data_IF_172448050883
#
_entry.id   IF_172448050883
#
_cell.length_a   1.000
_cell.length_b   1.000
_cell.length_c   1.000
_cell.angle_alpha   90.00
_cell.angle_beta   90.00
_cell.angle_gamma   90.00
#
_symmetry.space_group_name_H-M   'P 1'
#
loop_
_entity.id
_entity.type
_entity.pdbx_description
1 polymer ?
#
# COMPACT_ATOMS: atom_id res chain seq x y z
N UNK A 1 22.13 11.16 65.98
CA UNK A 1 21.20 10.15 65.58
C UNK A 1 19.39 10.44 65.30
N UNK A 2 19.07 10.24 64.17
CA UNK A 2 17.35 10.00 64.15
C UNK A 2 17.13 11.56 63.96
N UNK A 3 16.00 12.02 62.66
CA UNK A 3 15.21 11.52 61.92
C UNK A 3 14.67 12.78 61.24
N UNK A 4 14.35 12.74 59.61
CA UNK A 4 12.74 12.90 58.84
C UNK A 4 12.09 13.94 59.88
N UNK A 5 11.83 15.15 58.85
CA UNK A 5 11.15 14.91 57.96
C UNK A 5 11.22 15.86 56.49
N UNK A 6 11.72 15.59 55.77
CA UNK A 6 11.63 16.21 54.31
C UNK A 6 10.09 17.36 54.52
N UNK A 7 10.81 18.44 54.08
CA UNK A 7 9.33 19.53 53.45
C UNK A 7 9.19 19.01 51.63
N UNK A 8 8.04 18.16 51.99
CA UNK A 8 7.81 17.59 50.40
C UNK A 8 7.34 19.03 49.75
N UNK A 9 7.90 19.41 48.69
CA UNK A 9 8.24 19.58 47.80
C UNK A 9 7.53 18.99 46.36
N UNK A 10 6.40 18.99 46.59
CA UNK A 10 5.78 18.09 45.70
C UNK A 10 6.66 19.25 44.34
N UNK A 11 7.59 18.44 43.86
CA UNK A 11 7.59 19.13 42.19
C UNK A 11 6.99 17.67 41.26
N UNK A 12 5.42 18.83 41.25
CA UNK A 12 4.86 18.25 39.94
C UNK A 12 5.20 18.52 38.96
N UNK A 13 6.19 17.65 38.37
CA UNK A 13 6.92 17.87 36.96
C UNK A 13 5.85 17.04 36.82
N UNK A 14 4.57 17.03 36.54
CA UNK A 14 3.92 16.65 35.05
C UNK A 14 4.90 17.04 33.87
N UNK A 15 5.74 15.90 33.49
CA UNK A 15 6.03 15.78 32.48
C UNK A 15 4.75 15.83 31.26
N UNK A 16 4.64 17.52 31.06
CA UNK A 16 3.81 17.12 29.67
C UNK A 16 4.02 16.46 29.19
N UNK A 17 3.40 15.28 28.60
CA UNK A 17 3.68 14.32 27.59
C UNK A 17 2.67 15.37 26.58
N UNK A 18 3.17 16.45 25.84
CA UNK A 18 2.98 16.80 24.69
C UNK A 18 2.03 15.56 23.94
N UNK A 19 1.01 14.96 24.20
CA UNK A 19 0.20 14.30 23.76
C UNK A 19 0.82 15.26 22.34
N UNK A 20 1.46 15.42 21.34
CA UNK A 20 1.41 15.57 19.84
C UNK A 20 -0.21 14.97 19.05
N UNK A 21 -0.75 16.69 19.34
CA UNK A 21 -2.14 16.72 18.87
C UNK A 21 -2.20 16.52 17.43
N UNK A 22 -1.81 15.11 16.41
CA UNK A 22 -1.05 14.88 15.65
C UNK A 22 -2.24 14.93 14.43
N UNK A 23 -2.84 16.51 14.34
CA UNK A 23 -3.96 16.65 13.59
C UNK A 23 -3.88 16.79 12.04
N UNK A 24 -2.37 16.74 11.79
CA UNK A 24 -1.71 16.87 10.65
C UNK A 24 -0.42 15.89 10.05
N UNK A 25 -0.70 14.55 10.03
CA UNK A 25 0.26 13.28 10.27
C UNK A 25 0.20 13.74 8.53
N UNK A 26 1.50 13.94 8.36
CA UNK A 26 1.85 13.79 6.70
C UNK A 26 1.90 12.57 6.34
N UNK A 27 2.17 12.14 5.44
CA UNK A 27 1.74 10.70 4.38
C UNK A 27 3.48 10.46 5.10
N UNK A 28 3.55 9.27 5.37
CA UNK A 28 5.10 8.50 5.92
C UNK A 28 5.60 8.28 4.50
N UNK A 29 7.07 8.57 4.33
CA UNK A 29 8.11 8.30 2.92
C UNK A 29 8.62 6.96 3.38
N UNK A 30 8.36 5.79 3.14
CA UNK A 30 8.86 4.62 2.94
C UNK A 30 9.94 4.70 2.20
N UNK A 31 11.14 3.98 2.27
CA UNK A 31 11.60 3.53 0.94
C UNK A 31 10.84 2.66 -0.05
N UNK A 32 11.54 2.58 -1.55
CA UNK A 32 11.01 2.13 -2.10
C UNK A 32 12.26 0.92 -3.22
N UNK A 33 11.93 -0.19 -3.46
CA UNK A 33 12.87 -0.72 -4.65
C UNK A 33 13.04 0.27 -5.49
N UNK A 34 15.10 0.14 -5.41
CA UNK A 34 15.30 1.52 -6.37
C UNK A 34 15.69 1.27 -7.89
N UNK A 35 15.80 0.01 -8.40
CA UNK A 35 15.84 -0.09 -9.82
C UNK A 35 14.64 -1.38 -10.18
N UNK A 36 13.79 -1.07 -9.79
CA UNK A 36 12.03 -1.99 -10.44
C UNK A 36 12.62 -2.51 -11.88
N UNK A 37 12.70 -4.16 -11.95
CA UNK A 37 12.27 -4.34 -12.93
C UNK A 37 11.00 -4.74 -13.43
N UNK A 38 10.37 -3.82 -14.63
CA UNK A 38 9.42 -4.29 -14.96
C UNK A 38 8.76 -5.28 -15.58
N UNK A 39 9.79 -6.24 -16.06
CA UNK A 39 9.61 -7.38 -16.75
C UNK A 39 9.23 -8.31 -16.01
N UNK A 40 10.10 -8.67 -15.16
CA UNK A 40 9.86 -9.23 -14.08
C UNK A 40 8.67 -9.25 -12.77
N UNK A 41 8.57 -7.86 -13.18
CA UNK A 41 6.92 -7.25 -12.29
C UNK A 41 5.54 -7.80 -13.06
N UNK A 42 5.72 -8.40 -14.22
CA UNK A 42 4.52 -8.28 -15.06
C UNK A 42 3.79 -9.51 -14.93
N UNK A 43 2.53 -9.77 -15.68
CA UNK A 43 1.56 -11.08 -15.48
C UNK A 43 0.71 -10.78 -14.14
N UNK A 44 0.02 -12.14 -13.76
CA UNK A 44 -0.77 -11.75 -12.94
C UNK A 44 -0.30 -11.71 -11.20
N UNK A 45 -0.53 -11.00 -10.21
CA UNK A 45 -0.78 -10.97 -8.98
C UNK A 45 -2.01 -11.21 -8.63
N UNK A 46 -2.26 -11.87 -7.07
CA UNK A 46 -3.23 -11.75 -6.44
C UNK A 46 -3.02 -11.21 -5.14
N UNK A 47 -4.51 -10.24 -4.84
CA UNK A 47 -4.40 -9.15 -3.81
C UNK A 47 -4.27 -10.27 -2.44
N UNK A 48 -3.50 -10.54 -1.47
CA UNK A 48 -3.74 -11.61 -0.78
C UNK A 48 -4.31 -10.72 0.59
N UNK A 49 -3.68 -9.59 0.63
CA UNK A 49 -4.44 -8.38 1.83
C UNK A 49 -4.42 -6.88 1.18
N UNK A 50 -4.80 -6.16 1.87
CA UNK A 50 -4.95 -4.44 1.61
C UNK A 50 -5.65 -3.54 2.90
N UNK A 51 -5.22 -2.87 2.72
CA UNK A 51 -5.71 -1.38 3.55
C UNK A 51 -7.16 -1.47 3.41
N UNK A 52 -7.97 -1.14 4.06
CA UNK A 52 -9.37 -0.49 3.83
C UNK A 52 -9.59 0.13 2.67
N UNK A 53 -10.02 -0.23 1.44
CA UNK A 53 -10.25 1.11 0.23
C UNK A 53 -11.23 1.06 0.03
N UNK A 54 -12.52 2.16 -0.13
CA UNK A 54 -13.78 2.01 -0.26
C UNK A 54 -13.92 1.20 -1.77
N UNK A 55 -13.71 1.84 -2.63
CA UNK A 55 -13.44 1.84 -4.22
C UNK A 55 -13.78 0.24 -4.07
N UNK A 56 -12.84 -0.79 -3.18
CA UNK A 56 -12.83 -2.42 -3.57
C UNK A 56 -13.50 -2.98 -1.82
N UNK A 57 -14.72 -2.34 -1.76
CA UNK A 57 -15.87 -2.64 -0.64
C UNK A 57 -16.41 -4.00 -0.75
N UNK A 58 -16.22 -4.92 -0.38
CA UNK A 58 -17.56 -5.83 -0.43
C UNK A 58 -16.46 -6.80 -1.47
N UNK A 59 -15.50 -6.52 -2.55
CA UNK A 59 -15.14 -7.34 -3.11
C UNK A 59 -14.12 -8.43 -2.58
N UNK A 60 -14.35 -9.62 -3.80
CA UNK A 60 -13.48 -10.60 -3.11
C UNK A 60 -12.87 -11.26 -4.60
N UNK A 61 -11.52 -11.80 -4.25
CA UNK A 61 -10.90 -12.83 -5.58
C UNK A 61 -10.18 -11.59 -6.27
N UNK A 62 -9.71 -10.10 -5.57
CA UNK A 62 -9.23 -9.50 -6.36
C UNK A 62 -8.17 -9.99 -7.02
N UNK A 63 -7.62 -9.32 -7.89
CA UNK A 63 -6.78 -9.64 -8.49
C UNK A 63 -6.00 -8.20 -9.77
N UNK A 64 -4.95 -8.85 -10.01
CA UNK A 64 -4.06 -7.06 -11.00
C UNK A 64 -3.48 -8.29 -11.58
N UNK A 65 -3.86 -8.10 -13.67
CA UNK A 65 -2.73 -8.43 -13.91
C UNK A 65 -2.16 -7.06 -14.54
N UNK A 66 -0.40 -7.43 -15.11
CA UNK A 66 0.29 -6.27 -15.45
C UNK A 66 0.67 -6.91 -16.81
N UNK A 67 0.37 -5.93 -18.24
CA UNK A 67 1.22 -6.55 -19.36
C UNK A 67 2.31 -5.53 -19.79
N UNK A 68 2.76 -5.71 -20.83
CA UNK A 68 3.84 -4.45 -21.81
C UNK A 68 2.39 -3.96 -22.71
N UNK A 69 2.74 -2.71 -22.36
CA UNK A 69 1.62 -2.37 -23.61
C UNK A 69 2.37 -1.02 -24.37
N UNK A 70 3.88 -1.51 -24.34
CA UNK A 70 4.75 -0.91 -25.40
C UNK A 70 5.29 0.73 -24.88
N UNK A 71 6.44 1.45 -25.51
CA UNK A 71 6.79 2.85 -25.24
C UNK A 71 6.68 3.06 -23.73
N UNK A 72 7.35 2.30 -22.95
CA UNK A 72 7.51 2.37 -21.34
C UNK A 72 5.86 2.08 -20.90
N UNK A 73 5.04 1.86 -21.38
CA UNK A 73 3.52 1.72 -20.55
C UNK A 73 3.75 0.26 -20.82
N UNK A 74 2.78 0.14 -19.28
CA UNK A 74 2.39 -1.06 -18.74
C UNK A 74 0.52 -1.21 -18.50
N UNK A 75 0.01 -1.67 -19.38
CA UNK A 75 -1.40 -2.29 -18.92
C UNK A 75 -1.92 -2.70 -17.96
N UNK A 76 -2.63 -2.27 -17.26
CA UNK A 76 -3.38 -2.64 -15.56
C UNK A 76 -4.61 -3.20 -15.79
N UNK A 77 -4.65 -4.46 -15.31
CA UNK A 77 -6.07 -5.09 -15.52
C UNK A 77 -6.56 -5.05 -14.23
N UNK A 78 -7.59 -4.95 -13.51
CA UNK A 78 -7.64 -5.18 -11.92
C UNK A 78 -9.07 -5.70 -12.08
N UNK A 79 -9.23 -7.21 -11.28
CA UNK A 79 -11.09 -7.53 -11.23
C UNK A 79 -11.03 -8.14 -10.02
N UNK A 80 -12.22 -8.38 -9.77
CA UNK A 80 -12.32 -8.97 -8.56
C UNK A 80 -14.14 -9.81 -8.92
N UNK A 81 -14.43 -10.55 -7.57
CA UNK A 81 -15.89 -10.12 -7.68
C UNK A 81 -16.88 -9.46 -6.64
N UNK A 82 -17.47 -8.70 -7.21
CA UNK A 82 -18.47 -7.88 -6.39
C UNK A 82 -19.69 -8.46 -5.18
N UNK A 83 -20.39 -8.27 -4.01
CA UNK A 83 -20.99 -8.51 -3.48
C UNK A 83 -22.26 -9.44 -3.68
N UNK A 84 -22.14 -9.07 -5.05
CA UNK A 84 -23.01 -10.22 -5.87
C UNK A 84 -22.57 -11.38 -6.52
N UNK A 85 -21.65 -11.47 -6.55
CA UNK A 85 -20.74 -12.58 -7.20
C UNK A 85 -20.40 -12.39 -8.53
N UNK A 86 -20.71 -10.96 -8.95
CA UNK A 86 -20.41 -10.75 -10.25
C UNK A 86 -19.42 -10.28 -10.47
N UNK A 87 -18.69 -10.65 -11.68
CA UNK A 87 -17.53 -9.74 -12.32
C UNK A 87 -17.48 -7.90 -12.18
N UNK A 88 -16.05 -7.56 -11.40
CA UNK A 88 -16.10 -6.20 -11.72
C UNK A 88 -14.90 -6.16 -11.74
N UNK A 89 -14.22 -4.80 -12.45
CA UNK A 89 -13.00 -5.11 -12.87
C UNK A 89 -12.54 -3.36 -13.79
N UNK A 90 -11.52 -2.87 -13.67
CA UNK A 90 -11.18 -1.78 -14.09
C UNK A 90 -9.78 -2.08 -15.15
N UNK A 91 -9.52 -1.32 -16.22
CA UNK A 91 -8.69 -1.57 -16.92
C UNK A 91 -7.42 0.41 -16.58
N UNK A 92 -6.40 0.12 -16.69
CA UNK A 92 -5.96 1.49 -16.68
C UNK A 92 -4.32 1.17 -17.86
N UNK A 93 -3.48 2.02 -17.07
CA UNK A 93 -2.25 2.19 -17.57
C UNK A 93 -1.41 2.50 -16.86
N UNK A 94 0.36 2.35 -16.49
CA UNK A 94 0.92 2.41 -15.52
C UNK A 94 2.19 2.80 -16.32
N UNK A 95 3.04 3.94 -15.75
CA UNK A 95 4.82 4.08 -16.38
C UNK A 95 5.08 4.55 -14.98
N UNK A 96 6.63 4.31 -15.11
CA UNK A 96 7.67 5.02 -14.41
C UNK A 96 7.39 6.28 -13.86
N UNK A 97 7.28 7.05 -12.57
CA UNK A 97 6.99 8.41 -12.27
C UNK A 97 9.05 9.21 -12.72
N UNK A 98 9.98 8.42 -13.02
CA UNK A 98 11.07 8.73 -13.11
C UNK A 98 11.75 7.37 -14.23
N UNK A 99 11.34 7.11 -15.57
CA UNK A 99 11.81 6.52 -16.27
C UNK A 99 13.58 6.36 -16.21
N UNK A 100 14.15 7.02 -15.93
CA UNK A 100 15.92 7.16 -16.19
C UNK A 100 16.41 6.75 -14.71
N UNK A 101 15.86 6.42 -13.65
CA UNK A 101 16.70 5.87 -12.48
C UNK A 101 15.73 4.71 -12.01
N UNK A 102 14.37 4.52 -12.39
CA UNK A 102 13.84 3.27 -12.53
C UNK A 102 13.19 2.98 -10.71
N UNK A 103 13.39 3.37 -10.50
CA UNK A 103 12.26 3.21 -8.95
C UNK A 103 11.16 2.77 -8.91
N UNK A 104 10.92 2.44 -7.99
CA UNK A 104 9.57 1.79 -7.83
C UNK A 104 8.50 2.95 -7.33
N UNK A 105 8.40 3.80 -8.05
CA UNK A 105 7.25 4.82 -8.34
C UNK A 105 6.90 4.96 -9.57
N UNK A 106 5.60 4.45 -9.48
CA UNK A 106 4.79 4.14 -10.55
C UNK A 106 3.71 5.87 -10.40
N UNK A 107 2.96 6.16 -11.90
CA UNK A 107 2.06 6.61 -11.84
C UNK A 107 0.92 5.99 -12.62
N UNK A 108 0.18 5.40 -11.42
CA UNK A 108 -1.50 4.42 -12.52
C UNK A 108 -2.48 5.29 -12.52
N UNK A 109 -3.23 5.22 -13.66
CA UNK A 109 -4.48 5.59 -14.48
C UNK A 109 -5.45 4.54 -14.59
N UNK A 110 -7.04 4.99 -14.12
CA UNK A 110 -7.55 4.47 -14.81
C UNK A 110 -8.63 4.93 -15.56
N UNK A 111 -9.49 4.36 -16.56
CA UNK A 111 -10.75 4.72 -17.38
C UNK A 111 -12.06 5.10 -16.97
N UNK A 112 -11.87 4.42 -15.51
CA UNK A 112 -13.57 4.44 -14.67
C UNK A 112 -13.41 5.42 -13.45
N UNK A 113 -14.26 6.03 -12.79
CA UNK A 113 -14.14 6.29 -11.50
C UNK A 113 -13.79 5.77 -10.56
N UNK A 114 -12.71 5.65 -10.20
CA UNK A 114 -11.40 5.32 -8.80
C UNK A 114 -11.35 6.43 -8.20
N UNK A 115 -10.09 6.80 -7.31
CA UNK A 115 -9.63 7.66 -6.84
C UNK A 115 -7.97 8.03 -7.85
N UNK A 116 -8.13 7.19 -8.65
CA UNK A 116 -7.06 7.62 -9.84
C UNK A 116 -7.47 8.09 -11.12
N UNK A 117 -9.34 8.07 -11.34
CA UNK A 117 -9.66 8.65 -12.46
C UNK A 117 -8.82 9.67 -12.75
N UNK A 118 -8.66 9.97 -14.23
CA UNK A 118 -8.33 11.23 -14.58
C UNK A 118 -6.86 11.86 -14.10
N UNK A 119 -6.42 11.17 -12.86
CA UNK A 119 -4.87 11.03 -12.55
C UNK A 119 -4.23 11.40 -13.81
N UNK A 120 -3.96 12.31 -14.23
CA UNK A 120 -3.03 12.35 -15.78
C UNK A 120 -1.81 11.32 -14.99
N UNK A 121 -1.32 10.38 -15.74
CA UNK A 121 0.06 10.16 -16.03
C UNK A 121 1.18 11.40 -16.13
N UNK A 122 1.23 12.35 -15.74
CA UNK A 122 1.90 13.15 -15.84
C UNK A 122 3.15 13.17 -14.50
N UNK A 123 4.39 13.26 -14.76
CA UNK A 123 5.37 12.63 -14.35
C UNK A 123 5.89 12.79 -12.83
N UNK A 124 5.03 13.33 -12.05
CA UNK A 124 5.22 14.54 -11.44
C UNK A 124 4.72 13.79 -9.68
N UNK A 125 3.84 13.00 -9.82
CA UNK A 125 3.47 12.51 -8.66
C UNK A 125 3.52 10.94 -8.88
N UNK A 126 3.70 10.10 -8.19
CA UNK A 126 3.41 8.94 -8.49
C UNK A 126 2.12 8.50 -7.23
N UNK A 127 1.60 7.72 -7.53
CA UNK A 127 0.27 7.07 -6.77
C UNK A 127 0.46 5.14 -7.02
N UNK A 128 1.78 4.67 -6.60
CA UNK A 128 2.14 3.65 -6.86
C UNK A 128 3.28 3.40 -6.70
N UNK A 129 3.76 2.99 -5.28
CA UNK A 129 5.19 2.67 -4.63
C UNK A 129 4.85 1.17 -4.49
N UNK A 130 6.38 0.76 -5.10
CA UNK A 130 6.70 -0.66 -4.82
C UNK A 130 7.48 -0.20 -3.91
N UNK A 131 7.46 -0.75 -2.31
CA UNK A 131 8.03 -0.52 -1.47
C UNK A 131 9.10 -2.11 -1.74
N UNK A 132 8.79 -3.37 -1.45
CA UNK A 132 9.71 -4.44 -1.45
C UNK A 132 9.46 -5.73 -2.87
N UNK A 133 9.67 -6.37 -3.09
CA UNK A 133 8.88 -7.24 -4.19
C UNK A 133 10.74 -8.37 -4.27
N UNK A 134 10.00 -9.86 -4.64
CA UNK A 134 11.12 -10.42 -4.96
C UNK A 134 10.32 -10.92 -6.57
N UNK A 135 10.07 -10.58 -7.21
CA UNK A 135 9.15 -10.63 -8.58
C UNK A 135 8.22 -11.62 -8.40
N UNK A 136 8.32 -13.10 -8.03
CA UNK A 136 8.17 -14.04 -7.83
C UNK A 136 7.08 -14.85 -7.04
N UNK A 137 7.39 -13.97 -5.64
CA UNK A 137 6.10 -14.55 -4.82
C UNK A 137 5.28 -13.51 -3.97
N UNK A 138 5.89 -12.41 -3.83
CA UNK A 138 5.02 -11.57 -3.48
C UNK A 138 5.37 -9.90 -3.87
N UNK A 139 4.49 -8.76 -3.68
CA UNK A 139 4.89 -7.61 -3.84
C UNK A 139 4.37 -6.55 -2.84
N UNK A 140 4.86 -5.55 -2.11
CA UNK A 140 4.34 -4.85 -1.18
C UNK A 140 4.03 -3.48 -1.98
N UNK A 141 3.25 -3.12 -2.22
CA UNK A 141 2.50 -1.55 -2.74
C UNK A 141 1.93 -0.65 -1.80
N UNK A 142 2.37 0.56 -2.16
CA UNK A 142 1.96 1.44 -1.72
C UNK A 142 1.55 2.91 -1.69
N UNK A 143 0.15 3.59 -1.34
CA UNK A 143 -0.20 4.87 -1.66
C UNK A 143 -0.64 5.84 -0.17
N UNK A 144 0.13 6.66 -0.05
CA UNK A 144 -0.81 7.97 0.52
C UNK A 144 -1.24 9.36 -0.43
N UNK A 145 -2.09 9.79 0.20
CA UNK A 145 -2.86 11.12 -0.23
C UNK A 145 -2.73 11.69 1.08
N UNK A 146 -2.52 13.08 0.45
CA UNK A 146 -2.27 14.08 1.75
C UNK A 146 -3.40 14.74 1.91
N UNK A 147 -4.18 15.22 3.18
CA UNK A 147 -5.76 15.53 3.31
C UNK A 147 -5.83 16.63 4.22
N UNK A 148 -6.28 17.63 4.18
CA UNK A 148 -6.47 18.76 5.33
C UNK A 148 -6.32 17.94 6.94
N UNK A 149 -6.76 17.46 7.01
CA UNK A 149 -6.82 16.60 8.30
C UNK A 149 -6.15 15.36 8.27
N UNK A 150 -5.22 15.17 8.03
CA UNK A 150 -4.79 13.74 7.81
C UNK A 150 -4.04 13.02 6.33
N UNK A 151 -4.50 11.92 6.15
CA UNK A 151 -3.85 11.06 5.48
C UNK A 151 -4.97 10.17 4.62
N UNK A 152 -4.71 9.33 3.57
CA UNK A 152 -5.51 8.40 3.24
C UNK A 152 -4.69 7.75 2.76
N UNK A 153 -3.98 6.02 3.32
CA UNK A 153 -3.27 5.13 3.07
C UNK A 153 -4.06 3.97 2.76
N UNK A 154 -3.22 3.97 1.57
CA UNK A 154 -3.20 2.30 0.50
C UNK A 154 -2.04 1.86 0.45
N UNK A 155 -2.91 -0.05 1.19
CA UNK A 155 -1.52 -0.78 0.75
C UNK A 155 -1.93 -1.73 0.00
N UNK A 156 -1.37 -2.88 -0.53
CA UNK A 156 -1.82 -4.14 -0.82
C UNK A 156 -0.60 -4.72 -0.92
N UNK A 157 -0.64 -6.09 -0.19
CA UNK A 157 0.09 -7.45 -0.76
C UNK A 157 -0.41 -7.62 -1.40
N UNK A 158 0.60 -7.96 -2.45
CA UNK A 158 0.18 -8.96 -3.71
C UNK A 158 1.14 -10.22 -3.65
N UNK A 159 0.75 -11.27 -3.91
CA UNK A 159 1.23 -12.71 -3.95
C UNK A 159 0.82 -13.01 -5.61
N UNK A 160 2.03 -13.88 -5.80
CA UNK A 160 1.64 -15.22 -7.39
C UNK A 160 0.74 -16.08 -7.28
N UNK A 161 0.64 -16.90 -5.63
CA UNK A 161 -0.20 -17.55 -5.62
C UNK A 161 -1.20 -16.70 -4.71
N UNK A 162 -2.51 -17.05 -4.97
CA UNK A 162 -3.84 -16.87 -4.27
C UNK A 162 -3.96 -17.40 -2.91
N UNK A 163 -3.28 -18.34 -2.20
CA UNK A 163 -3.17 -19.21 -1.16
C UNK A 163 -1.99 -19.10 -0.56
N UNK A 164 -0.85 -17.91 -0.67
CA UNK A 164 0.46 -18.26 -0.17
C UNK A 164 0.61 -18.43 1.45
N UNK A 165 2.14 -19.42 1.51
CA UNK A 165 2.13 -19.64 2.88
C UNK A 165 2.46 -19.05 3.68
N UNK A 166 2.20 -19.17 5.19
CA UNK A 166 2.00 -18.35 5.91
C UNK A 166 3.54 -17.67 6.51
N UNK A 167 4.46 -18.61 6.04
CA UNK A 167 6.00 -18.10 6.50
C UNK A 167 5.89 -16.91 5.55
N UNK A 168 5.51 -17.09 3.92
CA UNK A 168 5.55 -15.79 3.29
C UNK A 168 4.77 -14.68 3.40
N UNK A 169 3.79 -14.59 4.14
CA UNK A 169 3.06 -13.60 4.52
C UNK A 169 3.51 -13.11 5.72
N UNK A 170 3.90 -13.67 6.50
CA UNK A 170 4.89 -13.40 7.92
C UNK A 170 5.81 -12.39 7.72
N UNK A 171 6.49 -12.91 6.30
CA UNK A 171 7.85 -11.86 5.79
C UNK A 171 6.98 -10.55 5.24
N UNK A 172 6.00 -10.82 4.63
CA UNK A 172 5.90 -9.35 3.68
C UNK A 172 5.28 -8.47 5.29
N UNK A 173 4.25 -8.57 6.41
CA UNK A 173 4.14 -8.20 7.35
C UNK A 173 4.92 -7.45 8.22
N UNK A 174 6.57 -8.63 7.88
CA UNK A 174 7.76 -7.80 9.01
C UNK A 174 8.41 -6.34 8.01
N UNK A 175 8.04 -6.81 6.51
CA UNK A 175 8.86 -5.92 5.38
C UNK A 175 8.11 -4.69 5.52
N UNK A 176 6.58 -4.30 6.09
CA UNK A 176 6.18 -4.02 6.02
C UNK A 176 6.21 -2.58 7.67
N UNK A 177 6.26 -3.40 8.50
CA UNK A 177 6.56 -2.71 10.10
C UNK A 177 7.95 -2.29 10.24
N UNK A 178 9.25 -2.97 9.46
CA UNK A 178 10.65 -2.39 9.15
C UNK A 178 10.67 -1.21 8.55
N UNK A 179 9.72 -0.80 7.58
CA UNK A 179 9.54 0.58 6.75
C UNK A 179 8.60 1.68 7.35
N UNK A 180 8.72 1.40 9.04
CA UNK A 180 7.67 2.49 9.68
C UNK A 180 5.99 2.37 9.45
N UNK A 181 5.57 1.23 8.68
CA UNK A 181 4.21 1.52 8.49
C UNK A 181 3.45 0.28 9.32
N UNK A 182 2.47 -0.14 9.73
CA UNK A 182 1.22 -0.25 10.49
C UNK A 182 0.94 -1.98 9.66
N UNK A 183 1.44 -3.05 9.42
CA UNK A 183 0.99 -4.29 9.30
C UNK A 183 -0.20 -4.54 9.75
N UNK A 184 -1.14 -4.14 10.92
CA UNK A 184 -1.89 -4.74 11.86
C UNK A 184 -3.46 -4.31 10.83
N UNK A 185 -3.59 -3.32 10.33
CA UNK A 185 -4.65 -2.25 9.24
C UNK A 185 -5.26 -3.33 8.40
N UNK A 186 -4.25 -4.00 7.84
CA UNK A 186 -4.56 -5.27 6.35
C UNK A 186 -5.10 -6.20 6.93
N UNK A 187 -6.48 -6.22 5.91
CA UNK A 187 -7.26 -6.96 6.09
C UNK A 187 -6.81 -8.48 4.92
N UNK A 188 -7.29 -9.22 4.95
CA UNK A 188 -7.06 -10.35 4.35
C UNK A 188 -8.41 -10.41 3.41
N UNK A 189 -8.02 -11.07 1.72
CA UNK A 189 -8.85 -10.70 0.82
C UNK A 189 -9.13 -11.99 0.74
N UNK A 190 -10.62 -12.38 0.49
CA UNK A 190 -11.25 -13.64 0.56
C UNK A 190 -10.53 -14.21 -0.96
N UNK A 191 -10.17 -15.17 -1.20
CA UNK A 191 -9.42 -15.95 -2.42
C UNK A 191 -9.95 -17.21 -2.96
N UNK A 192 -10.93 -17.39 -2.28
CA UNK A 192 -11.94 -18.94 -1.93
C UNK A 192 -12.94 -18.86 -3.02
N UNK A 193 -12.99 -19.98 -3.86
CA UNK A 193 -14.19 -19.81 -4.81
C UNK A 193 -14.41 -19.07 -5.69
N UNK A 194 -13.53 -18.55 -6.39
CA UNK A 194 -13.40 -17.96 -7.31
C UNK A 194 -13.86 -18.05 -8.84
N UNK A 195 -14.67 -19.04 -9.14
CA UNK A 195 -15.08 -19.67 -9.96
C UNK A 195 -16.36 -18.42 -10.38
#
# INVERSE_FOLDING_TARGET
>A
MLKCVLMIVCLLSIAAQAQELSFFKKCPNPSVVSNLDANRYLGKWYENRKYFAIFQFGGRCASAKYSDAGNGLIKVENNQLNIFGKPSGVVGQAKFANPSNKEGKLSVSFSSPTPYANSSTAVTNPNYLVLDTDYKSYAIVWNCLSEFFGNIQFMWVLTRDPQPSEALVNKTLTIIRNKGLDPTRLSITDQNNCK
#
